data_IF_566200287568
#
_entry.id   IF_566200287568
#
_cell.length_a   1.000
_cell.length_b   1.000
_cell.length_c   1.000
_cell.angle_alpha   90.00
_cell.angle_beta   90.00
_cell.angle_gamma   90.00
#
_symmetry.space_group_name_H-M   'P 1'
#
loop_
_entity.id
_entity.type
_entity.pdbx_description
1 polymer ?
#
# COMPACT_ATOMS: atom_id res chain seq x y z
N UNK A 1 6.94 -14.67 10.92
CA UNK A 1 7.92 -13.80 11.20
C UNK A 1 6.98 -12.57 12.54
N UNK A 2 7.05 -12.08 13.21
CA UNK A 2 6.76 -11.16 14.29
C UNK A 2 5.61 -10.69 13.18
N UNK A 3 5.27 -10.07 12.30
CA UNK A 3 4.07 -9.21 11.93
C UNK A 3 2.88 -10.33 11.52
N UNK A 4 3.08 -11.86 11.35
CA UNK A 4 1.76 -12.75 11.57
C UNK A 4 1.42 -12.78 12.87
N UNK A 5 1.47 -11.93 14.11
CA UNK A 5 0.91 -12.28 14.78
C UNK A 5 0.24 -10.94 14.75
N UNK A 6 -0.14 -10.17 14.42
CA UNK A 6 -0.88 -9.14 13.97
C UNK A 6 -1.86 -8.93 12.56
N UNK A 7 -1.73 -9.54 11.78
CA UNK A 7 -2.22 -9.95 10.46
C UNK A 7 -2.58 -11.42 10.54
N UNK A 8 -4.20 -11.86 10.60
CA UNK A 8 -4.11 -13.05 9.76
C UNK A 8 -4.38 -13.48 8.55
N UNK A 9 -4.57 -14.89 7.74
CA UNK A 9 -5.11 -15.39 6.94
C UNK A 9 -6.62 -14.58 6.62
N UNK A 10 -6.84 -14.27 5.79
CA UNK A 10 -8.24 -13.84 4.94
C UNK A 10 -8.27 -12.22 5.80
N UNK A 11 -7.42 -11.58 6.03
CA UNK A 11 -7.81 -10.03 6.65
C UNK A 11 -7.31 -9.39 5.42
N UNK A 12 -8.54 -8.41 5.09
CA UNK A 12 -8.10 -7.27 4.32
C UNK A 12 -7.04 -6.13 4.90
N UNK A 13 -6.26 -5.84 4.59
CA UNK A 13 -5.17 -4.80 4.40
C UNK A 13 -4.86 -3.46 3.58
N UNK A 14 -4.46 -2.25 4.16
CA UNK A 14 -3.93 -1.15 3.57
C UNK A 14 -2.30 -1.26 3.73
N UNK A 15 -1.78 -1.07 2.38
CA UNK A 15 -0.14 -1.04 2.37
C UNK A 15 -0.14 0.27 1.84
N UNK A 16 0.59 1.55 2.82
CA UNK A 16 0.82 2.68 3.11
C UNK A 16 2.39 2.70 3.07
N UNK A 17 2.71 3.44 1.89
CA UNK A 17 4.44 3.86 2.11
C UNK A 17 4.34 5.60 2.01
N UNK A 18 5.06 6.29 2.65
CA UNK A 18 5.32 7.63 2.40
C UNK A 18 6.82 8.03 2.23
N UNK A 19 6.78 8.65 1.63
CA UNK A 19 8.02 9.63 0.83
C UNK A 19 7.92 11.16 1.50
N UNK A 20 9.12 12.11 1.48
CA UNK A 20 9.52 13.17 2.00
C UNK A 20 9.91 13.94 0.56
N UNK A 21 9.30 15.12 0.77
CA UNK A 21 9.06 16.35 -1.37
C UNK A 21 9.39 17.30 -0.62
N UNK A 22 10.11 17.93 -1.26
CA UNK A 22 10.04 19.42 -0.93
C UNK A 22 8.06 20.37 -1.42
N UNK A 23 7.98 21.13 -1.01
CA UNK A 23 6.40 21.45 -0.78
C UNK A 23 6.03 22.06 -2.40
N UNK A 24 6.46 22.35 -2.70
CA UNK A 24 6.25 22.93 -4.41
C UNK A 24 6.08 21.80 -5.21
N UNK A 25 7.27 20.40 -4.68
CA UNK A 25 6.55 18.98 -5.51
C UNK A 25 5.94 18.36 -5.23
N UNK A 26 5.60 18.25 -3.82
CA UNK A 26 4.24 17.88 -3.16
C UNK A 26 2.55 17.85 -3.68
N UNK A 27 3.02 19.51 -3.63
CA UNK A 27 1.24 20.05 -4.11
C UNK A 27 1.07 18.58 -5.37
N UNK A 28 2.11 18.97 -6.42
CA UNK A 28 1.57 18.16 -7.56
C UNK A 28 2.28 16.39 -7.91
N UNK A 29 2.71 15.84 -7.00
CA UNK A 29 3.10 14.05 -6.94
C UNK A 29 1.34 13.76 -6.89
N UNK A 30 1.88 12.95 -7.81
CA UNK A 30 0.77 11.41 -7.92
C UNK A 30 1.47 10.56 -7.59
N UNK A 31 0.12 9.99 -6.36
CA UNK A 31 0.93 9.06 -5.57
C UNK A 31 0.61 7.58 -6.44
N UNK A 32 1.18 6.32 -6.45
CA UNK A 32 0.62 5.42 -7.40
C UNK A 32 -0.61 4.38 -6.20
N UNK A 33 -1.56 4.74 -7.10
CA UNK A 33 -2.64 3.70 -6.23
C UNK A 33 -2.77 2.30 -6.61
N UNK A 34 -2.98 1.62 -6.62
CA UNK A 34 -3.09 -0.09 -6.91
C UNK A 34 -4.07 -0.83 -6.15
N UNK A 35 -4.86 -1.14 -6.69
CA UNK A 35 -6.09 -2.38 -6.84
C UNK A 35 -5.48 -3.98 -7.23
N UNK A 36 -5.23 -4.63 -6.72
CA UNK A 36 -4.81 -5.89 -6.47
C UNK A 36 -6.00 -6.76 -6.52
N UNK A 37 -6.05 -7.68 -7.11
CA UNK A 37 -7.08 -9.32 -7.09
C UNK A 37 -7.43 -9.40 -5.94
N UNK A 38 -8.62 -9.13 -5.64
CA UNK A 38 -9.14 -9.63 -4.31
C UNK A 38 -8.71 -11.17 -3.80
N UNK A 39 -8.97 -11.73 -4.86
CA UNK A 39 -8.38 -13.39 -4.61
C UNK A 39 -6.98 -13.91 -4.44
N UNK A 40 -6.33 -13.35 -5.14
CA UNK A 40 -4.79 -13.63 -5.24
C UNK A 40 -3.91 -12.60 -5.13
N UNK A 41 -4.16 -12.18 -4.80
CA UNK A 41 -3.27 -10.41 -5.22
C UNK A 41 -2.14 -10.03 -6.29
N UNK A 42 -2.66 -10.58 -7.23
CA UNK A 42 -2.43 -10.20 -8.81
C UNK A 42 -2.86 -9.14 -8.94
N UNK A 43 -1.97 -8.38 -10.31
CA UNK A 43 -1.76 -6.94 -10.86
C UNK A 43 -2.37 -7.05 -12.20
N UNK A 44 -2.65 -8.22 -12.77
CA UNK A 44 -3.09 -8.04 -14.40
C UNK A 44 -3.90 -7.91 -14.95
#
# INVERSE_FOLDING_TARGET
GPAARKVQKDDIIIIISYATLDFEEAKTFKPWVIFPNENDNSLT
#
